data_IF_324653329021
#
_entry.id   IF_324653329021
#
_cell.length_a   1.000
_cell.length_b   1.000
_cell.length_c   1.000
_cell.angle_alpha   90.00
_cell.angle_beta   90.00
_cell.angle_gamma   90.00
#
_symmetry.space_group_name_H-M   'P 1'
#
loop_
_entity.id
_entity.type
_entity.pdbx_description
1 polymer ?
#
# COMPACT_ATOMS: atom_id res chain seq x y z
N UNK A 1 -25.47 10.59 0.24
CA UNK A 1 -23.56 11.55 1.18
C UNK A 1 -22.77 10.18 0.56
N UNK A 2 -22.30 10.28 -0.58
CA UNK A 2 -21.07 8.75 -0.52
C UNK A 2 -20.25 8.52 0.57
N UNK A 3 -19.86 7.93 0.97
CA UNK A 3 -19.09 7.45 2.32
C UNK A 3 -17.72 8.15 1.64
N UNK A 4 -16.32 8.70 2.35
CA UNK A 4 -15.26 8.85 1.77
C UNK A 4 -14.72 7.65 1.96
N UNK A 5 -13.83 7.07 1.15
CA UNK A 5 -13.48 6.25 0.68
C UNK A 5 -11.93 6.37 1.78
N UNK A 6 -11.54 5.48 2.55
CA UNK A 6 -10.21 5.79 3.26
C UNK A 6 -9.26 4.99 2.32
N UNK A 7 -7.81 5.78 1.78
CA UNK A 7 -6.62 5.06 1.70
C UNK A 7 -5.96 4.95 2.81
N UNK A 8 -4.97 3.95 2.25
CA UNK A 8 -3.86 3.39 3.35
C UNK A 8 -2.49 3.09 2.75
N UNK A 9 -1.48 4.33 2.73
CA UNK A 9 -0.41 4.05 1.84
C UNK A 9 0.48 3.67 2.76
N UNK A 10 1.15 2.26 2.30
CA UNK A 10 2.27 1.73 3.16
C UNK A 10 3.82 1.71 2.83
N UNK A 11 4.82 2.11 3.43
CA UNK A 11 5.82 2.08 3.03
C UNK A 11 6.41 0.57 3.54
N UNK A 12 6.35 -0.41 3.29
CA UNK A 12 7.03 -2.02 3.25
C UNK A 12 8.24 -1.91 3.38
N UNK A 13 9.25 -0.99 3.18
CA UNK A 13 10.57 -1.09 3.26
C UNK A 13 11.01 -0.70 5.04
N UNK A 14 9.96 0.85 4.98
CA UNK A 14 10.49 1.25 6.30
C UNK A 14 9.67 0.51 7.45
N UNK A 15 8.22 -0.23 7.32
CA UNK A 15 7.51 -0.72 8.14
C UNK A 15 6.63 -1.87 7.60
N UNK A 16 7.02 -3.00 8.71
CA UNK A 16 6.35 -4.53 8.27
C UNK A 16 5.55 -5.12 9.53
N UNK A 17 4.56 -4.05 9.67
CA UNK A 17 4.06 -4.31 10.92
C UNK A 17 2.91 -5.63 10.67
N UNK A 18 2.44 -6.05 11.75
CA UNK A 18 1.23 -7.57 11.60
C UNK A 18 -0.06 -6.29 10.69
N UNK A 19 0.23 -6.67 9.40
CA UNK A 19 -1.01 -5.83 8.72
C UNK A 19 -2.29 -6.37 8.69
N UNK A 20 -2.29 -7.93 8.85
CA UNK A 20 -3.35 -8.54 8.62
C UNK A 20 -5.00 -8.07 9.48
N UNK A 21 -4.29 -8.35 11.18
CA UNK A 21 -5.35 -7.62 12.21
C UNK A 21 -5.92 -5.99 12.01
N UNK A 22 -4.75 -5.29 11.49
CA UNK A 22 -5.34 -3.50 11.87
C UNK A 22 -5.93 -3.68 10.53
N UNK A 23 -5.80 -3.84 9.08
CA UNK A 23 -6.27 -3.33 8.00
C UNK A 23 -7.59 -4.72 7.36
N UNK A 24 -7.37 -5.07 8.55
CA UNK A 24 -9.19 -6.23 7.83
C UNK A 24 -10.25 -5.51 7.69
N UNK A 25 -10.54 -4.55 8.29
CA UNK A 25 -11.94 -3.82 7.83
C UNK A 25 -11.81 -3.55 6.10
N UNK A 26 -13.07 -3.74 5.58
CA UNK A 26 -13.41 -3.27 4.25
C UNK A 26 -13.34 -1.97 3.94
N UNK A 27 -13.85 -1.18 4.93
CA UNK A 27 -13.67 0.48 4.62
C UNK A 27 -12.10 1.09 4.22
N UNK A 28 -10.93 0.44 4.13
CA UNK A 28 -9.92 0.48 3.96
C UNK A 28 -9.71 0.25 2.15
N UNK A 29 -8.73 1.01 1.31
CA UNK A 29 -8.04 0.57 0.14
C UNK A 29 -6.84 0.41 0.57
N UNK A 30 -6.10 -0.68 0.37
CA UNK A 30 -4.50 -0.53 0.70
C UNK A 30 -3.78 -0.36 -0.05
N UNK A 31 -2.48 0.34 -0.44
CA UNK A 31 -1.47 0.55 -1.25
C UNK A 31 0.02 0.00 -0.76
N UNK A 32 0.66 -0.99 -0.66
CA UNK A 32 1.98 -1.53 -0.34
C UNK A 32 2.98 -1.12 -1.16
N UNK A 33 3.27 -0.58 -1.44
CA UNK A 33 4.91 -0.19 -1.79
C UNK A 33 6.09 -0.81 -1.23
N UNK A 34 6.68 -1.54 -2.37
CA UNK A 34 7.84 -2.54 -1.95
C UNK A 34 9.08 -2.08 -3.00
N UNK A 35 10.05 -2.23 -1.97
CA UNK A 35 11.81 -1.77 -2.83
C UNK A 35 11.65 -2.55 -4.10
N UNK A 36 12.64 -2.07 -4.79
CA UNK A 36 12.89 -2.94 -5.33
C UNK A 36 13.92 -4.18 -5.66
N UNK A 37 14.87 -3.82 -4.21
CA UNK A 37 15.37 -5.30 -4.50
C UNK A 37 14.64 -5.97 -3.16
N UNK A 38 13.90 -5.66 -2.40
CA UNK A 38 12.67 -6.59 -1.82
C UNK A 38 12.17 -7.88 -2.39
N UNK A 39 13.19 -9.39 -2.23
CA UNK A 39 12.92 -10.49 -3.12
C UNK A 39 11.74 -11.08 -2.13
N UNK A 40 11.24 -10.86 -0.63
CA UNK A 40 10.32 -11.71 0.37
C UNK A 40 9.25 -10.26 0.71
N UNK A 41 8.69 -11.19 0.67
CA UNK A 41 7.39 -10.71 2.00
C UNK A 41 6.86 -11.67 2.71
N UNK A 42 6.58 -11.06 4.10
CA UNK A 42 6.30 -11.84 5.57
C UNK A 42 4.81 -12.30 4.85
N UNK A 43 4.51 -13.49 5.32
CA UNK A 43 2.98 -14.31 5.11
C UNK A 43 1.65 -13.62 5.58
N UNK A 44 1.42 -12.39 6.26
CA UNK A 44 0.59 -11.90 7.04
C UNK A 44 0.41 -10.70 5.46
N UNK A 45 1.06 -10.29 4.87
CA UNK A 45 0.77 -9.42 3.90
C UNK A 45 0.19 -10.05 2.60
N UNK A 46 0.88 -11.63 2.19
CA UNK A 46 -0.17 -11.78 1.71
C UNK A 46 -1.66 -12.38 2.14
N UNK A 47 -2.04 -12.64 3.56
CA UNK A 47 -3.01 -12.99 3.93
C UNK A 47 -4.13 -11.79 3.96
N UNK A 48 -3.15 -10.62 4.20
CA UNK A 48 -3.88 -9.36 4.05
C UNK A 48 -4.67 -8.85 2.55
N UNK A 49 -3.60 -9.34 1.79
CA UNK A 49 -4.05 -9.24 0.28
C UNK A 49 -4.83 -10.48 -0.55
N UNK A 50 -5.12 -11.45 0.21
CA UNK A 50 -5.87 -12.54 -0.50
C UNK A 50 -7.45 -12.25 0.46
N UNK A 51 -7.56 -11.62 1.52
CA UNK A 51 -8.66 -11.17 2.20
C UNK A 51 -9.08 -10.29 1.67
N UNK A 52 -8.64 -9.02 1.33
CA UNK A 52 -9.01 -7.87 0.94
C UNK A 52 -9.69 -7.84 -0.74
N UNK A 53 -8.84 -8.77 -1.25
CA UNK A 53 -9.15 -8.91 -2.45
C UNK A 53 -9.31 -7.59 -3.64
N UNK A 54 -9.79 -7.07 -4.35
CA UNK A 54 -9.67 -5.69 -5.10
C UNK A 54 -9.15 -4.40 -4.17
N UNK A 55 -9.42 -4.18 -3.05
CA UNK A 55 -8.92 -3.35 -2.23
C UNK A 55 -8.00 -3.26 -1.65
N UNK A 56 -7.14 -4.03 -2.19
CA UNK A 56 -5.16 -3.85 -2.08
C UNK A 56 -4.64 -4.21 -2.64
N UNK A 57 -3.51 -3.71 -2.84
CA UNK A 57 -2.67 -3.93 -4.24
C UNK A 57 -1.24 -3.81 -3.48
N UNK A 58 -0.12 -4.61 -4.55
CA UNK A 58 1.13 -4.47 -3.99
C UNK A 58 1.95 -3.36 -5.51
N UNK A 59 2.94 -2.22 -5.25
CA UNK A 59 3.48 -1.34 -6.12
C UNK A 59 4.86 -1.60 -5.90
N UNK A 60 5.55 -2.54 -6.24
CA UNK A 60 6.91 -2.69 -6.65
C UNK A 60 8.18 -1.58 -7.20
N UNK A 61 8.58 -1.14 -6.16
CA UNK A 61 9.43 0.15 -7.11
C UNK A 61 10.15 -0.92 -8.50
N UNK A 62 10.54 0.18 -9.66
CA UNK A 62 11.29 -0.55 -10.95
C UNK A 62 12.81 -0.30 -10.84
N UNK A 63 13.06 0.15 -9.66
CA UNK A 63 14.47 0.61 -9.49
C UNK A 63 14.93 1.11 -7.99
N UNK A 64 16.53 1.06 -8.13
CA UNK A 64 16.89 1.69 -6.73
C UNK A 64 16.96 3.00 -7.37
N UNK A 65 17.31 3.70 -5.96
CA UNK A 65 17.83 5.15 -5.76
C UNK A 65 17.12 6.14 -4.42
N UNK A 66 18.19 7.18 -4.26
CA UNK A 66 17.70 7.82 -3.00
C UNK A 66 16.20 8.31 -3.09
N UNK A 67 15.67 8.14 -2.18
CA UNK A 67 14.17 8.22 -1.97
C UNK A 67 13.31 7.54 -2.71
N UNK A 68 13.28 7.20 -3.94
CA UNK A 68 12.70 6.31 -4.89
C UNK A 68 10.94 5.90 -4.27
N UNK A 69 11.41 5.11 -2.92
CA UNK A 69 9.97 4.60 -2.80
C UNK A 69 8.57 6.05 -2.33
N UNK A 70 9.97 7.17 -1.70
CA UNK A 70 9.12 8.27 -1.30
C UNK A 70 8.74 8.72 -2.15
N UNK A 71 8.82 9.27 -3.53
CA UNK A 71 8.97 10.19 -4.31
C UNK A 71 7.59 9.12 -5.24
N UNK A 72 7.73 7.84 -5.31
CA UNK A 72 6.57 7.41 -5.38
C UNK A 72 5.24 7.35 -5.06
N UNK A 73 5.31 7.13 -3.53
CA UNK A 73 3.85 6.97 -2.74
C UNK A 73 3.46 8.39 -2.38
N UNK A 74 4.77 9.73 -3.11
CA UNK A 74 3.99 10.84 -2.89
C UNK A 74 3.44 11.35 -4.41
N UNK A 75 3.65 10.88 -5.46
CA UNK A 75 2.69 10.86 -6.88
C UNK A 75 1.67 10.08 -6.84
N UNK A 76 1.74 8.65 -6.05
CA UNK A 76 0.39 7.89 -5.86
C UNK A 76 -1.02 8.33 -5.25
N UNK A 77 -0.53 9.59 -4.11
CA UNK A 77 -0.99 10.06 -3.46
C UNK A 77 -1.59 11.19 -3.51
N UNK A 78 -1.06 12.51 -4.86
CA UNK A 78 -0.94 13.44 -5.21
C UNK A 78 -2.67 12.66 -6.58
N UNK A 79 -2.06 11.91 -7.22
CA UNK A 79 -3.09 11.20 -7.90
C UNK A 79 -4.68 10.10 -7.59
N UNK A 80 -4.36 9.86 -6.14
CA UNK A 80 -5.48 9.65 -5.36
C UNK A 80 -6.39 10.93 -4.77
N UNK A 81 -6.04 12.37 -4.40
CA UNK A 81 -6.59 13.04 -4.12
C UNK A 81 -7.67 13.99 -5.13
N UNK A 82 -6.65 14.03 -6.38
CA UNK A 82 -7.55 14.19 -7.72
C UNK A 82 -8.78 13.40 -8.32
N UNK A 83 -8.18 11.94 -7.93
CA UNK A 83 -9.89 11.26 -7.90
C UNK A 83 -10.68 10.89 -7.31
N UNK A 84 -10.31 11.03 -5.53
CA UNK A 84 -11.16 10.87 -4.53
C UNK A 84 -10.33 12.08 -3.93
N UNK A 85 -11.22 13.30 -3.73
CA UNK A 85 -10.82 14.58 -3.14
C UNK A 85 -11.42 14.30 -1.69
#
# INVERSE_FOLDING_TARGET
MTTPTNHVLIDYENVQPDLAARLSPSVFKVWVFVGATQSKVKYDLVELLQAKGSDAKVIKMGGVGKNALDFHMAYQLGALCTQEP
#
